data_IF_182917611240
#
_entry.id   IF_182917611240
#
_cell.length_a   1.000
_cell.length_b   1.000
_cell.length_c   1.000
_cell.angle_alpha   90.00
_cell.angle_beta   90.00
_cell.angle_gamma   90.00
#
_symmetry.space_group_name_H-M   'P 1'
#
loop_
_entity.id
_entity.type
_entity.pdbx_description
1 polymer ?
#
# COMPACT_ATOMS: atom_id res chain seq x y z
N UNK A 1 27.79 -7.77 -5.71
CA UNK A 1 26.24 -8.56 -5.08
C UNK A 1 25.67 -7.32 -5.60
N UNK A 2 24.41 -7.82 -6.37
CA UNK A 2 23.17 -7.46 -6.98
C UNK A 2 22.25 -6.62 -5.64
N UNK A 3 21.88 -5.16 -5.83
CA UNK A 3 20.97 -4.74 -4.73
C UNK A 3 20.02 -5.56 -4.75
N UNK A 4 19.28 -6.69 -4.01
CA UNK A 4 18.12 -6.54 -3.82
C UNK A 4 17.16 -5.90 -2.80
N UNK A 5 16.04 -5.59 -3.47
CA UNK A 5 15.10 -4.97 -2.61
C UNK A 5 13.61 -5.36 -3.30
N UNK A 6 12.87 -5.77 -2.02
CA UNK A 6 11.58 -5.92 -2.34
C UNK A 6 10.85 -4.98 -1.30
N UNK A 7 9.55 -4.51 -2.15
CA UNK A 7 8.28 -3.68 -1.14
C UNK A 7 7.40 -4.42 -1.69
N UNK A 8 6.93 -4.75 -0.20
CA UNK A 8 5.59 -5.77 0.00
C UNK A 8 4.53 -4.85 0.65
N UNK A 9 3.18 -4.65 0.33
CA UNK A 9 2.54 -3.59 0.73
C UNK A 9 1.10 -4.42 0.95
N UNK A 10 0.59 -4.12 2.55
CA UNK A 10 -1.10 -4.09 2.63
C UNK A 10 -1.89 -2.58 2.34
N UNK A 11 -2.44 -2.66 1.46
CA UNK A 11 -3.44 -1.20 0.92
C UNK A 11 -4.86 -2.03 0.80
N UNK A 12 -5.89 -1.11 1.43
CA UNK A 12 -6.95 -1.15 1.88
C UNK A 12 -7.85 -0.28 0.57
N UNK A 13 -7.17 1.00 0.45
CA UNK A 13 -8.13 2.08 -0.41
C UNK A 13 -6.97 2.91 -1.91
N UNK A 14 -5.59 2.10 -1.88
CA UNK A 14 -4.65 2.19 -2.94
C UNK A 14 -3.83 3.24 -2.47
N UNK A 15 -3.68 3.88 -1.07
CA UNK A 15 -2.90 4.77 -0.59
C UNK A 15 -1.38 3.84 -0.36
N UNK A 16 -1.21 2.85 0.18
CA UNK A 16 0.03 2.01 0.22
C UNK A 16 0.33 2.11 -0.90
N UNK A 17 -0.49 1.14 -1.95
CA UNK A 17 -0.01 0.93 -3.26
C UNK A 17 0.95 1.71 -3.89
N UNK A 18 0.04 2.92 -4.05
CA UNK A 18 0.47 4.24 -5.30
C UNK A 18 2.07 4.36 -4.37
N UNK A 19 2.12 4.59 -3.34
CA UNK A 19 3.19 5.23 -2.65
C UNK A 19 4.48 3.84 -2.65
N UNK A 20 3.86 2.67 -2.89
CA UNK A 20 5.06 1.39 -3.34
C UNK A 20 5.43 1.23 -4.14
N UNK A 21 4.43 1.83 -5.23
CA UNK A 21 5.15 1.85 -6.68
C UNK A 21 5.63 3.25 -7.19
N UNK A 22 5.69 4.25 -6.47
CA UNK A 22 6.52 5.56 -6.46
C UNK A 22 7.81 5.25 -5.83
N UNK A 23 7.62 4.32 -4.71
CA UNK A 23 9.40 4.33 -3.77
C UNK A 23 9.46 3.43 -5.13
N UNK A 24 9.57 2.57 -5.78
CA UNK A 24 9.85 1.51 -6.72
C UNK A 24 10.54 2.50 -7.86
N UNK A 25 9.54 3.12 -9.03
CA UNK A 25 9.95 4.01 -10.11
C UNK A 25 11.02 4.86 -9.73
N UNK A 26 11.09 5.76 -8.26
CA UNK A 26 12.48 5.92 -8.15
C UNK A 26 13.53 5.39 -7.64
N UNK A 27 12.80 3.95 -7.21
CA UNK A 27 14.25 2.97 -6.61
C UNK A 27 14.15 1.93 -8.04
N UNK A 28 14.15 2.09 -8.92
CA UNK A 28 13.62 1.03 -10.18
C UNK A 28 15.76 0.88 -10.16
N UNK A 29 16.75 1.89 -10.71
CA UNK A 29 18.11 2.21 -10.58
C UNK A 29 18.77 0.71 -9.85
N UNK A 30 18.13 0.80 -8.31
CA UNK A 30 18.57 -0.61 -7.91
C UNK A 30 18.33 -1.87 -7.71
N UNK A 31 17.41 -2.47 -8.45
CA UNK A 31 16.68 -3.65 -8.41
C UNK A 31 15.55 -3.60 -7.82
N UNK A 32 14.84 -3.13 -7.53
CA UNK A 32 13.56 -3.08 -6.62
C UNK A 32 12.29 -3.93 -6.92
N UNK A 33 11.56 -4.45 -6.46
CA UNK A 33 10.38 -5.34 -6.87
C UNK A 33 9.62 -4.85 -5.98
N UNK A 34 8.17 -4.93 -6.45
CA UNK A 34 6.57 -4.50 -5.92
C UNK A 34 5.89 -5.24 -6.34
N UNK A 35 5.35 -6.23 -4.85
CA UNK A 35 3.94 -6.74 -5.01
C UNK A 35 2.96 -6.59 -3.79
N UNK A 36 1.65 -7.33 -3.63
CA UNK A 36 0.85 -7.08 -2.92
C UNK A 36 1.33 -7.77 -2.10
N UNK A 37 0.64 -8.00 -0.52
CA UNK A 37 1.36 -9.14 0.02
C UNK A 37 0.45 -10.88 0.31
N UNK A 38 -0.71 -10.39 -0.51
CA UNK A 38 -1.48 -11.30 -1.33
C UNK A 38 -0.64 -12.43 -2.28
N UNK A 39 0.14 -11.61 -3.53
CA UNK A 39 0.56 -11.68 -4.04
C UNK A 39 1.80 -12.56 -3.96
N UNK A 40 2.36 -12.19 -2.79
CA UNK A 40 3.74 -12.91 -2.06
C UNK A 40 3.87 -13.89 -1.27
N UNK A 41 4.70 -15.24 -1.87
CA UNK A 41 4.54 -15.90 -0.95
C UNK A 41 5.67 -16.18 0.38
N UNK A 42 4.86 -15.89 1.55
CA UNK A 42 5.57 -15.78 2.78
C UNK A 42 6.74 -16.56 3.00
N UNK A 43 7.11 -17.94 2.81
CA UNK A 43 7.95 -18.30 2.83
C UNK A 43 9.32 -18.04 2.10
N UNK A 44 9.49 -17.35 1.06
CA UNK A 44 10.27 -16.58 0.20
C UNK A 44 10.76 -15.81 1.45
N UNK A 45 10.37 -15.12 2.42
CA UNK A 45 10.81 -14.00 2.73
C UNK A 45 12.23 -14.35 3.28
N UNK A 46 12.63 -15.92 3.62
CA UNK A 46 13.85 -16.08 4.68
C UNK A 46 15.34 -15.85 2.96
N UNK A 47 14.50 -15.90 2.08
CA UNK A 47 15.61 -15.51 0.81
C UNK A 47 16.24 -14.25 0.89
N UNK A 48 15.30 -13.02 1.14
CA UNK A 48 15.29 -11.36 0.85
C UNK A 48 16.28 -11.18 1.75
N UNK A 49 17.12 -10.15 0.92
CA UNK A 49 18.28 -9.67 1.76
C UNK A 49 17.65 -8.25 2.63
N UNK A 50 16.88 -7.40 1.85
CA UNK A 50 16.17 -6.25 2.00
C UNK A 50 14.87 -6.34 2.03
N UNK A 51 13.93 -6.08 2.57
CA UNK A 51 12.70 -6.16 2.67
C UNK A 51 11.85 -4.40 3.21
N UNK A 52 11.21 -3.59 2.28
CA UNK A 52 10.60 -2.72 3.02
C UNK A 52 8.69 -2.96 2.62
N UNK A 53 8.13 -3.05 4.28
CA UNK A 53 7.06 -3.32 4.64
C UNK A 53 6.01 -1.81 4.57
N UNK A 54 4.94 -1.84 3.23
CA UNK A 54 4.37 -0.65 3.50
C UNK A 54 2.74 -1.02 3.63
N UNK A 55 2.64 -0.43 5.29
CA UNK A 55 1.39 -0.70 5.57
C UNK A 55 0.22 0.19 5.81
N UNK A 56 -0.97 0.15 5.30
CA UNK A 56 -2.37 0.77 6.08
C UNK A 56 -2.71 -0.04 7.11
N UNK A 57 -3.60 0.94 8.25
CA UNK A 57 -4.13 0.73 9.27
C UNK A 57 -5.56 1.23 8.69
N UNK A 58 -6.52 -0.17 8.24
CA UNK A 58 -7.77 0.21 8.18
C UNK A 58 -9.21 0.09 9.49
N UNK A 59 -10.22 1.00 9.27
CA UNK A 59 -11.28 0.72 10.05
C UNK A 59 -11.10 1.19 11.41
N UNK A 60 -11.22 0.35 12.55
CA UNK A 60 -11.16 -0.08 14.01
C UNK A 60 -9.43 -0.81 14.59
N UNK A 61 -8.38 -0.06 13.12
CA UNK A 61 -7.73 -0.47 13.87
C UNK A 61 -6.86 -2.27 12.95
N UNK A 62 -7.54 -2.43 11.95
CA UNK A 62 -7.62 -3.66 11.34
C UNK A 62 -6.46 -3.53 10.08
N UNK A 63 -5.51 -4.81 9.92
CA UNK A 63 -5.09 -4.71 8.55
C UNK A 63 -5.67 -4.86 7.51
N UNK A 64 -5.42 -4.47 6.17
CA UNK A 64 -6.02 -4.19 4.95
C UNK A 64 -6.40 -5.60 4.79
N UNK A 65 -7.46 -5.94 3.17
CA UNK A 65 -8.02 -7.34 3.24
C UNK A 65 -6.68 -7.88 2.87
N UNK A 66 -5.92 -7.57 1.50
CA UNK A 66 -4.82 -8.10 0.80
C UNK A 66 -3.37 -8.08 1.52
N UNK A 67 -3.34 -8.20 2.85
CA UNK A 67 -2.20 -8.45 4.00
C UNK A 67 -2.83 -9.54 4.94
N UNK A 68 -3.89 -9.78 5.17
CA UNK A 68 -4.55 -10.25 6.41
C UNK A 68 -3.94 -12.39 5.95
N UNK A 69 -3.81 -12.61 4.79
CA UNK A 69 -3.19 -14.00 4.60
C UNK A 69 -1.51 -14.20 4.92
N UNK A 70 -1.16 -12.84 4.48
CA UNK A 70 0.73 -12.64 4.82
C UNK A 70 0.59 -12.62 6.68
N UNK A 71 -0.38 -11.93 6.78
CA UNK A 71 -0.37 -11.20 8.14
C UNK A 71 -0.84 -12.59 9.57
N UNK A 72 -1.72 -13.66 8.73
CA UNK A 72 -1.91 -14.59 9.94
C UNK A 72 -0.79 -15.53 9.97
N UNK A 73 -0.04 -15.25 8.61
CA UNK A 73 1.25 -16.62 8.44
C UNK A 73 2.40 -15.79 9.21
N UNK A 74 2.78 -14.66 9.82
CA UNK A 74 3.91 -14.30 10.16
C UNK A 74 3.40 -14.25 11.70
N UNK A 75 2.51 -14.06 12.16
CA UNK A 75 1.80 -14.78 13.06
C UNK A 75 1.92 -16.19 14.12
N UNK A 76 2.16 -17.29 12.92
CA UNK A 76 2.31 -18.54 13.27
C UNK A 76 3.45 -18.83 14.70
N UNK A 77 2.93 -19.33 15.72
CA UNK A 77 3.75 -19.72 16.87
C UNK A 77 5.07 -21.19 16.21
N UNK A 78 4.81 -21.62 15.11
CA UNK A 78 5.32 -22.60 14.57
C UNK A 78 6.58 -22.18 14.07
N UNK A 79 6.78 -20.69 14.15
CA UNK A 79 7.94 -20.36 13.04
C UNK A 79 9.16 -20.18 13.90
N UNK A 80 10.11 -20.15 13.69
CA UNK A 80 11.70 -20.21 14.62
C UNK A 80 11.74 -18.81 14.69
N UNK A 81 12.48 -18.38 15.97
CA UNK A 81 12.31 -16.93 16.51
C UNK A 81 13.34 -16.11 15.95
N UNK A 82 14.32 -16.95 14.58
CA UNK A 82 15.96 -16.06 14.09
C UNK A 82 15.26 -17.05 12.59
N UNK A 83 14.09 -17.06 12.29
CA UNK A 83 13.56 -17.37 10.94
C UNK A 83 14.31 -16.35 9.83
N UNK A 84 14.10 -14.99 10.56
CA UNK A 84 14.42 -13.83 9.67
C UNK A 84 15.98 -13.09 9.92
N UNK A 85 16.69 -13.81 10.48
CA UNK A 85 17.98 -13.22 11.25
C UNK A 85 19.20 -12.50 10.52
N UNK A 86 18.77 -13.20 8.67
CA UNK A 86 19.92 -12.48 7.61
C UNK A 86 18.73 -11.32 6.45
N UNK A 87 17.75 -11.29 7.13
CA UNK A 87 16.78 -10.27 6.00
C UNK A 87 16.68 -8.72 7.10
N UNK A 88 17.26 -7.97 6.07
CA UNK A 88 17.21 -6.36 6.60
C UNK A 88 15.83 -5.59 6.68
N UNK A 89 15.28 -5.33 7.48
CA UNK A 89 13.09 -4.83 7.08
C UNK A 89 13.64 -3.84 7.34
N UNK A 90 12.45 -2.79 6.83
CA UNK A 90 11.89 -1.51 7.14
C UNK A 90 10.33 -1.44 6.96
N UNK A 91 9.85 -0.76 8.01
CA UNK A 91 8.40 -0.60 8.01
C UNK A 91 8.17 0.72 7.55
N UNK A 92 7.08 0.70 6.91
CA UNK A 92 6.37 2.46 6.58
C UNK A 92 5.24 2.19 6.84
N UNK A 93 4.59 2.75 7.88
CA UNK A 93 2.99 2.49 8.18
C UNK A 93 1.95 3.84 7.69
N UNK A 94 1.29 3.33 7.11
CA UNK A 94 0.13 4.92 7.41
C UNK A 94 -1.33 4.43 8.04
N UNK A 95 -1.59 5.60 8.16
CA UNK A 95 -2.33 5.67 9.47
C UNK A 95 -3.08 7.23 9.43
N UNK A 96 -3.90 7.25 10.45
CA UNK A 96 -4.75 8.77 10.71
C UNK A 96 -4.86 8.74 12.20
N UNK A 97 -4.00 9.89 12.72
CA UNK A 97 -3.98 10.23 14.43
C UNK A 97 -5.94 10.59 15.01
N UNK A 98 -6.89 10.79 14.08
CA UNK A 98 -7.74 10.52 14.42
C UNK A 98 -8.72 9.65 15.26
N UNK A 99 -7.81 8.57 14.65
CA UNK A 99 -8.43 7.07 14.74
C UNK A 99 -7.45 6.46 16.34
N UNK A 100 -8.36 5.62 17.32
CA UNK A 100 -7.40 5.33 18.68
C UNK A 100 -6.28 4.03 18.08
N UNK A 101 -6.69 3.94 17.40
CA UNK A 101 -5.46 2.45 16.98
C UNK A 101 -4.49 3.26 16.18
N UNK A 102 -3.69 4.46 16.20
CA UNK A 102 -2.40 5.15 15.18
C UNK A 102 -1.97 4.08 14.87
N UNK A 103 -1.77 4.23 13.55
CA UNK A 103 -0.62 2.65 12.79
C UNK A 103 -0.28 1.84 13.71
N UNK A 104 -1.67 0.90 13.78
CA UNK A 104 -1.48 -0.13 14.93
C UNK A 104 -0.65 -1.42 14.20
N UNK A 105 -1.06 -1.70 12.78
CA UNK A 105 -0.86 -2.83 11.82
C UNK A 105 0.20 -2.65 12.00
N UNK A 106 1.29 -0.95 11.40
CA UNK A 106 2.62 -1.02 11.09
C UNK A 106 3.48 -1.52 12.35
N UNK A 107 2.87 -1.06 13.54
CA UNK A 107 3.62 -1.15 14.79
C UNK A 107 3.83 -2.42 14.92
N UNK A 108 2.65 -3.41 14.99
CA UNK A 108 2.54 -4.47 15.41
C UNK A 108 3.31 -5.22 14.21
N UNK A 109 3.35 -5.54 13.39
CA UNK A 109 4.17 -5.55 11.87
C UNK A 109 5.62 -5.72 12.38
N UNK A 110 6.52 -4.16 12.53
CA UNK A 110 7.86 -4.39 12.60
C UNK A 110 7.99 -4.92 14.43
N UNK A 111 7.22 -4.85 15.16
CA UNK A 111 7.44 -5.63 16.22
C UNK A 111 7.53 -7.24 16.44
N UNK A 112 6.69 -7.54 15.59
CA UNK A 112 6.54 -9.09 14.90
C UNK A 112 7.74 -9.62 13.67
N UNK A 113 8.28 -8.58 13.20
CA UNK A 113 8.99 -9.19 12.27
C UNK A 113 10.99 -9.30 13.27
N UNK A 114 11.00 -7.88 14.05
CA UNK A 114 12.34 -8.02 15.07
C UNK A 114 12.21 -9.43 15.90
N UNK A 115 10.80 -9.96 16.17
CA UNK A 115 10.78 -11.25 16.94
C UNK A 115 10.96 -12.49 15.89
N UNK A 116 10.93 -12.25 14.96
CA UNK A 116 11.81 -13.49 14.06
C UNK A 116 13.21 -12.82 13.60
N UNK A 117 13.71 -11.84 14.09
CA UNK A 117 15.28 -12.21 14.12
C UNK A 117 15.68 -11.44 13.18
N UNK A 118 14.87 -10.55 12.03
CA UNK A 118 15.03 -9.68 11.29
C UNK A 118 15.58 -8.20 12.38
N UNK A 119 16.97 -7.60 11.05
CA UNK A 119 17.31 -6.57 11.16
C UNK A 119 16.69 -5.30 11.17
N UNK A 120 16.35 -4.33 11.96
CA UNK A 120 15.93 -3.20 11.24
C UNK A 120 17.35 -2.02 10.99
N UNK A 121 16.53 -1.82 9.65
CA UNK A 121 17.06 -1.05 8.71
C UNK A 121 17.32 0.36 9.55
N UNK A 122 16.17 0.75 9.40
CA UNK A 122 16.22 2.51 10.23
C UNK A 122 14.48 2.07 11.08
N UNK A 123 14.33 3.29 11.67
CA UNK A 123 13.24 3.15 12.50
C UNK A 123 11.84 3.15 11.99
N UNK A 124 10.83 2.36 12.27
CA UNK A 124 9.39 2.58 11.64
C UNK A 124 9.15 4.07 11.23
N UNK A 125 8.45 3.97 10.24
CA UNK A 125 7.89 5.59 9.38
C UNK A 125 6.35 5.68 10.09
N UNK A 126 6.18 6.09 10.83
CA UNK A 126 4.92 6.33 11.24
C UNK A 126 4.30 7.63 10.37
N UNK A 127 3.26 7.31 8.96
CA UNK A 127 2.71 8.46 8.01
C UNK A 127 1.19 8.42 9.26
N UNK A 128 0.55 10.03 9.02
CA UNK A 128 -0.29 10.55 9.28
C UNK A 128 -0.97 11.15 8.60
N UNK A 129 -2.38 10.75 8.38
CA UNK A 129 -2.99 11.67 7.11
C UNK A 129 -3.75 12.81 7.88
N UNK A 130 -3.85 13.17 9.12
CA UNK A 130 -4.18 14.43 9.79
C UNK A 130 -2.91 15.57 9.90
N UNK A 131 -1.56 15.16 9.29
CA UNK A 131 -0.87 16.32 9.40
C UNK A 131 -0.62 17.17 8.06
N UNK A 132 -0.35 18.29 8.50
CA UNK A 132 -0.46 19.73 7.67
C UNK A 132 0.08 19.17 6.19
N UNK A 133 1.20 18.35 5.80
CA UNK A 133 1.79 17.58 4.74
C UNK A 133 1.08 16.45 4.68
N UNK A 134 0.55 15.89 5.32
CA UNK A 134 -0.11 14.86 4.94
C UNK A 134 1.07 13.66 5.33
N UNK A 135 1.09 12.52 4.55
CA UNK A 135 1.62 10.91 4.96
C UNK A 135 3.01 11.63 4.41
N UNK A 136 3.26 13.02 3.63
CA UNK A 136 4.64 12.81 3.14
C UNK A 136 5.36 13.36 4.21
N UNK A 137 5.22 13.89 5.09
CA UNK A 137 6.03 14.38 6.51
C UNK A 137 6.60 13.43 6.99
N UNK A 138 6.51 12.15 6.71
CA UNK A 138 7.29 11.17 7.37
C UNK A 138 7.90 10.25 6.04
N UNK A 139 7.00 9.85 5.34
CA UNK A 139 7.49 8.87 4.15
C UNK A 139 8.26 9.85 3.52
N UNK A 140 8.88 11.33 3.36
CA UNK A 140 9.88 12.07 2.85
C UNK A 140 11.05 11.89 3.13
N UNK A 141 11.15 12.34 4.35
CA UNK A 141 12.85 11.85 4.99
C UNK A 141 12.53 10.21 5.21
N UNK A 142 12.07 9.52 5.77
CA UNK A 142 12.15 7.98 5.41
C UNK A 142 12.51 7.36 4.38
N UNK A 143 12.47 7.72 3.50
CA UNK A 143 13.08 7.11 2.36
C UNK A 143 13.91 7.46 1.75
N UNK A 144 14.07 9.13 2.66
CA UNK A 144 15.62 9.63 1.82
C UNK A 144 16.74 8.44 3.02
N UNK A 145 16.45 8.38 4.25
CA UNK A 145 17.16 7.68 5.39
C UNK A 145 17.37 6.64 5.18
N UNK A 146 16.52 5.73 4.91
CA UNK A 146 16.33 4.02 3.72
C UNK A 146 17.47 3.86 3.14
N UNK A 147 17.74 5.00 2.02
CA UNK A 147 18.27 4.96 0.91
C UNK A 147 20.19 5.01 1.40
N UNK A 148 19.91 6.15 2.42
CA UNK A 148 21.50 6.58 2.95
C UNK A 148 21.86 5.42 3.46
N UNK A 149 20.92 4.79 4.68
CA UNK A 149 21.36 3.56 5.38
C UNK A 149 21.93 2.29 4.11
N UNK A 150 20.57 2.13 3.19
CA UNK A 150 21.21 1.06 2.29
C UNK A 150 22.83 1.43 1.43
N UNK A 151 22.47 2.87 1.32
CA UNK A 151 23.59 2.85 0.72
C UNK A 151 25.10 2.27 1.44
N UNK A 152 25.40 2.76 2.61
CA UNK A 152 26.20 2.41 3.48
C UNK A 152 26.76 0.92 3.66
N UNK A 153 25.36 0.12 3.56
CA UNK A 153 25.42 -1.36 3.98
C UNK A 153 25.90 -2.07 2.35
N UNK A 154 25.35 -1.19 0.95
CA UNK A 154 26.09 -1.35 -0.38
C UNK A 154 26.24 -0.49 -0.84
N UNK A 155 27.71 0.03 -0.40
CA UNK A 155 28.31 1.07 -1.47
C UNK A 155 28.94 0.60 -2.95
N UNK A 156 28.35 2.06 -3.94
CA UNK A 156 28.86 1.87 -4.96
C UNK A 156 29.99 1.34 -5.94
N UNK A 157 30.58 0.14 -6.26
CA UNK A 157 31.45 0.34 -6.82
C UNK A 157 31.99 1.49 -7.43
N UNK A 158 33.27 2.12 -7.11
CA UNK A 158 34.08 2.96 -8.09
C UNK A 158 33.94 2.24 -9.89
N UNK A 159 34.04 3.94 -10.13
CA UNK A 159 33.42 3.42 -11.67
C UNK A 159 32.40 2.92 -12.48
N UNK A 160 31.21 2.09 -11.36
CA UNK A 160 30.00 2.00 -11.80
C UNK A 160 28.68 3.59 -11.68
N UNK A 161 29.10 4.03 -12.56
CA UNK A 161 27.76 4.79 -12.61
C UNK A 161 26.31 3.48 -12.21
N UNK A 162 25.73 4.56 -11.40
CA UNK A 162 23.87 3.87 -11.27
C UNK A 162 23.93 4.16 -13.19
N UNK A 163 23.02 3.39 -13.74
CA UNK A 163 22.32 3.57 -14.94
C UNK A 163 21.48 4.63 -14.96
N UNK A 164 21.11 5.86 -15.60
CA UNK A 164 20.24 6.69 -15.36
C UNK A 164 19.47 5.98 -16.27
N UNK A 165 18.56 4.53 -16.34
CA UNK A 165 17.78 4.14 -16.84
C UNK A 165 16.74 4.96 -16.80
N UNK A 166 16.13 5.34 -18.16
CA UNK A 166 15.00 6.86 -18.47
C UNK A 166 13.77 6.04 -17.78
N UNK A 167 13.17 6.81 -17.31
CA UNK A 167 11.73 6.93 -16.96
C UNK A 167 10.99 5.80 -17.80
N UNK A 168 10.84 4.28 -17.18
CA UNK A 168 9.94 3.09 -17.78
C UNK A 168 8.59 3.65 -17.44
N UNK A 169 7.85 4.36 -17.84
CA UNK A 169 6.45 4.33 -17.64
C UNK A 169 5.99 2.88 -18.05
N UNK A 170 5.16 2.23 -16.93
CA UNK A 170 3.91 0.72 -16.71
C UNK A 170 3.27 0.48 -17.93
N UNK A 171 3.35 1.58 -18.97
CA UNK A 171 2.26 2.04 -20.24
C UNK A 171 3.31 2.28 -20.99
N UNK A 172 3.09 1.82 -21.99
CA UNK A 172 3.74 2.82 -23.62
C UNK A 172 2.99 3.27 -23.85
N UNK A 173 2.44 4.62 -24.05
CA UNK A 173 1.40 5.27 -24.61
C UNK A 173 1.79 5.71 -25.72
N UNK A 174 0.76 5.76 -26.83
CA UNK A 174 0.46 5.66 -28.01
C UNK A 174 -0.92 6.65 -28.42
N UNK A 175 -0.84 7.97 -29.14
CA UNK A 175 -1.90 8.41 -29.34
C UNK A 175 -2.57 8.06 -30.86
N UNK A 176 -3.69 7.23 -30.85
CA UNK A 176 -3.97 6.75 -31.99
C UNK A 176 -5.15 7.53 -32.73
N UNK A 177 -4.96 7.79 -34.18
CA UNK A 177 -5.49 8.88 -35.03
C UNK A 177 -7.13 8.61 -34.53
N UNK A 178 -7.53 7.60 -34.80
CA UNK A 178 -9.01 6.79 -34.40
C UNK A 178 -9.22 5.95 -33.65
N UNK A 179 -8.84 6.42 -32.14
CA UNK A 179 -9.52 5.47 -31.27
C UNK A 179 -11.01 5.71 -30.68
N UNK A 180 -11.48 4.86 -30.87
CA UNK A 180 -13.00 4.54 -30.73
C UNK A 180 -12.66 4.15 -28.85
N UNK A 181 -12.51 4.77 -27.89
CA UNK A 181 -11.98 4.43 -26.44
C UNK A 181 -13.43 3.45 -26.53
N UNK A 182 -13.25 2.40 -25.87
CA UNK A 182 -13.52 1.09 -25.53
C UNK A 182 -13.53 1.80 -23.89
N UNK A 183 -15.12 2.28 -23.83
CA UNK A 183 -15.47 2.92 -22.69
C UNK A 183 -15.80 1.55 -21.83
N UNK A 184 -15.61 0.56 -22.15
CA UNK A 184 -15.76 -0.40 -20.91
C UNK A 184 -15.10 -0.06 -19.82
N UNK A 185 -15.01 0.09 -18.91
CA UNK A 185 -14.38 0.44 -17.35
C UNK A 185 -14.25 -1.06 -17.17
N UNK A 186 -12.76 -1.30 -16.85
CA UNK A 186 -12.23 -3.14 -16.73
C UNK A 186 -12.68 -3.00 -15.61
N UNK A 187 -13.35 -2.42 -14.30
CA UNK A 187 -14.32 -3.26 -13.03
C UNK A 187 -15.94 -3.42 -13.37
N UNK A 188 -16.31 -3.05 -15.49
CA UNK A 188 -17.76 -3.49 -15.50
C UNK A 188 -17.34 -4.99 -15.33
N UNK A 189 -16.58 -5.88 -15.70
CA UNK A 189 -16.05 -7.01 -15.96
C UNK A 189 -16.37 -7.68 -14.71
N UNK A 190 -16.09 -7.14 -13.16
CA UNK A 190 -15.70 -7.26 -12.33
C UNK A 190 -17.15 -8.31 -11.53
N UNK A 191 -17.25 -9.31 -11.22
CA UNK A 191 -19.02 -9.71 -10.81
C UNK A 191 -19.42 -9.67 -10.31
N UNK A 192 -18.87 -8.62 -9.33
CA UNK A 192 -19.10 -8.19 -8.02
C UNK A 192 -20.02 -6.64 -8.19
N UNK A 193 -19.83 -6.38 -9.53
CA UNK A 193 -20.41 -4.69 -10.01
C UNK A 193 -21.39 -5.03 -10.75
N UNK A 194 -21.99 -4.25 -10.07
CA UNK A 194 -24.05 -3.68 -10.59
C UNK A 194 -24.03 -2.09 -11.21
N UNK A 195 -24.16 -2.14 -12.57
CA UNK A 195 -24.46 -0.87 -13.00
C UNK A 195 -26.03 -0.52 -12.51
N UNK A 196 -25.97 0.41 -11.85
CA UNK A 196 -27.57 0.53 -10.91
C UNK A 196 -27.91 1.78 -11.18
N UNK A 197 -29.06 2.20 -11.58
CA UNK A 197 -29.35 3.92 -11.63
C UNK A 197 -29.48 4.58 -10.19
N UNK A 198 -29.31 5.77 -10.20
CA UNK A 198 -29.84 6.78 -8.89
C UNK A 198 -31.39 7.16 -9.45
N UNK A 199 -32.16 6.42 -8.40
CA UNK A 199 -33.73 7.08 -8.46
C UNK A 199 -33.73 8.09 -7.85
N UNK A 200 -33.15 8.62 -6.60
CA UNK A 200 -33.44 9.69 -5.79
C UNK A 200 -31.61 10.06 -5.63
N UNK A 201 -32.27 11.71 -5.71
CA UNK A 201 -30.84 12.35 -5.44
C UNK A 201 -31.19 14.11 -4.43
N UNK A 202 -30.98 13.57 -3.42
CA UNK A 202 -31.53 14.57 -2.78
C UNK A 202 -31.17 15.51 -1.55
N UNK A 203 -30.72 16.77 -1.42
CA UNK A 203 -30.32 17.35 -0.43
C UNK A 203 -31.00 17.52 0.50
N UNK A 204 -29.95 17.12 1.65
CA UNK A 204 -31.34 16.69 3.40
C UNK A 204 -30.50 18.14 4.49
N UNK A 205 -29.16 18.34 3.80
CA UNK A 205 -29.05 19.95 4.28
C UNK A 205 -29.89 21.26 3.79
N UNK A 206 -29.60 22.27 4.81
CA UNK A 206 -30.50 23.24 4.44
C UNK A 206 -29.77 24.24 3.07
N UNK A 207 -30.90 24.48 2.08
CA UNK A 207 -29.92 25.46 0.85
C UNK A 207 -28.72 26.30 1.26
N UNK A 208 -28.74 27.16 2.40
CA UNK A 208 -27.76 28.10 2.83
C UNK A 208 -26.68 27.79 4.27
N UNK A 209 -26.98 26.20 4.24
CA UNK A 209 -25.80 25.55 4.72
C UNK A 209 -24.40 24.86 3.87
N UNK A 210 -23.33 25.30 4.43
CA UNK A 210 -21.85 25.75 4.19
C UNK A 210 -21.40 24.01 3.50
N UNK A 211 -21.95 23.17 3.75
CA UNK A 211 -22.02 21.51 4.07
C UNK A 211 -23.53 21.07 3.05
N UNK A 212 -23.08 20.28 1.68
CA UNK A 212 -24.07 19.28 1.42
C UNK A 212 -23.70 17.85 1.39
N UNK A 213 -25.01 17.47 2.10
CA UNK A 213 -25.16 16.09 2.71
C UNK A 213 -26.38 15.79 1.88
N UNK A 214 -25.99 14.44 1.26
CA UNK A 214 -27.45 13.90 0.16
C UNK A 214 -27.63 12.48 0.55
N UNK A 215 -29.01 12.63 0.68
CA UNK A 215 -29.69 11.30 0.66
C UNK A 215 -30.08 10.67 -0.97
N UNK A 216 -29.13 9.44 -0.99
CA UNK A 216 -29.24 8.77 -2.08
C UNK A 216 -29.99 7.82 -2.51
N UNK A 217 -31.09 7.51 -3.53
CA UNK A 217 -31.63 6.00 -3.53
C UNK A 217 -31.35 5.58 -4.93
N UNK A 218 -30.47 4.28 -4.79
CA UNK A 218 -30.44 3.47 -5.82
C UNK A 218 -31.39 2.60 -6.41
N UNK A 219 -31.10 1.67 -7.45
CA UNK A 219 -32.21 1.14 -7.93
C UNK A 219 -31.67 -0.21 -7.39
N UNK A 220 -32.74 -0.96 -6.59
CA UNK A 220 -32.24 -2.68 -6.08
C UNK A 220 -31.91 -3.34 -7.61
N UNK A 221 -30.74 -3.55 -6.67
CA UNK A 221 -29.95 -4.67 -7.37
C UNK A 221 -29.97 -6.25 -7.01
N UNK A 222 -30.27 -7.21 -7.57
CA UNK A 222 -30.57 -8.75 -7.02
C UNK A 222 -29.01 -8.79 -6.36
N UNK A 223 -29.10 -8.53 -5.02
CA UNK A 223 -27.45 -8.16 -4.63
C UNK A 223 -28.59 -8.80 -3.20
N UNK A 224 -27.90 -9.83 -2.37
CA UNK A 224 -27.66 -9.57 -1.06
C UNK A 224 -27.32 -8.82 -0.18
N UNK A 225 -27.79 -7.79 0.86
CA UNK A 225 -26.86 -7.33 1.42
C UNK A 225 -27.78 -7.60 3.07
N UNK A 226 -26.87 -6.84 4.37
CA UNK A 226 -27.51 -6.96 5.56
C UNK A 226 -27.10 -5.37 6.19
N UNK A 227 -28.05 -4.88 7.15
CA UNK A 227 -27.78 -3.53 7.52
C UNK A 227 -26.89 -3.42 8.40
N UNK A 228 -25.75 -2.71 8.11
CA UNK A 228 -24.62 -2.34 8.54
C UNK A 228 -23.38 -2.81 7.47
N UNK A 229 -23.57 -3.27 6.28
CA UNK A 229 -22.64 -3.49 5.01
C UNK A 229 -22.55 -2.45 4.09
N UNK A 230 -21.13 -2.12 3.56
CA UNK A 230 -20.70 -0.84 2.84
C UNK A 230 -20.87 -1.20 1.17
N UNK A 231 -21.58 -0.07 0.83
CA UNK A 231 -21.54 0.30 -0.80
C UNK A 231 -20.31 0.82 -1.11
N UNK A 232 -19.64 0.33 -2.37
CA UNK A 232 -18.81 1.06 -2.81
C UNK A 232 -19.21 1.34 -4.41
N UNK A 233 -19.25 3.09 -4.18
CA UNK A 233 -19.75 3.58 -5.72
C UNK A 233 -18.31 3.76 -6.22
N UNK A 234 -18.65 3.68 -7.79
CA UNK A 234 -17.46 3.91 -8.42
C UNK A 234 -18.34 4.85 -9.68
N UNK A 235 -18.08 6.61 -9.53
CA UNK A 235 -18.36 7.33 -10.18
C UNK A 235 -17.71 7.13 -11.56
#
# INVERSE_FOLDING_TARGET
MERKFTVLYGSETGTAQDLSEHIWRESKKYGFKVLPMDEYNPLELISEQNVLFVCATAGQGEEPENMKKFWKFLLKKSLPLDSLRDVNVAVLSLGDSSFPKFNWVGKRMSKRLLQLGARELIPIGLCDDQHDMGIAAVYIPFIRDMFAKMLELYPVPEGHEVPLKPRQFKWKVQILSDSKPETKQVWEQLPMIRACKTLKNIRTTHKDHFQDVRYINLEKQDLKWLPGDDYIVIL
#
